data_IF_960536094799
#
_entry.id   IF_960536094799
#
_cell.length_a   1.000
_cell.length_b   1.000
_cell.length_c   1.000
_cell.angle_alpha   90.00
_cell.angle_beta   90.00
_cell.angle_gamma   90.00
#
_symmetry.space_group_name_H-M   'P 1'
#
loop_
_entity.id
_entity.type
_entity.pdbx_description
1 polymer ?
#
# COMPACT_ATOMS: atom_id res chain seq x y z
N UNK A 1 15.66 -28.95 -34.16
CA UNK A 1 14.27 -28.67 -34.31
C UNK A 1 13.50 -28.99 -33.12
N UNK A 2 13.58 -30.67 -32.99
CA UNK A 2 12.46 -30.91 -32.04
C UNK A 2 12.66 -30.50 -30.97
N UNK A 3 13.88 -30.11 -30.30
CA UNK A 3 13.91 -29.16 -28.80
C UNK A 3 13.54 -27.79 -28.88
N UNK A 4 13.58 -27.17 -29.62
CA UNK A 4 12.80 -25.84 -29.86
C UNK A 4 11.40 -26.07 -29.95
N UNK A 5 10.65 -27.01 -30.39
CA UNK A 5 9.66 -26.66 -30.76
C UNK A 5 9.05 -27.41 -28.69
N UNK A 6 9.33 -28.13 -28.21
CA UNK A 6 9.15 -28.84 -27.03
C UNK A 6 9.25 -27.84 -25.89
N UNK A 7 10.60 -26.77 -26.67
CA UNK A 7 10.29 -25.34 -25.30
C UNK A 7 9.60 -24.39 -25.39
N UNK A 8 9.17 -24.04 -26.67
CA UNK A 8 8.00 -23.15 -27.21
C UNK A 8 6.59 -23.62 -26.57
N UNK A 9 6.12 -24.93 -26.58
CA UNK A 9 4.70 -25.48 -26.10
C UNK A 9 5.20 -25.88 -24.60
N UNK A 10 6.53 -26.05 -23.71
CA UNK A 10 6.29 -25.65 -22.71
C UNK A 10 5.88 -24.44 -22.21
N UNK A 11 6.62 -23.38 -22.33
CA UNK A 11 6.26 -22.16 -22.60
C UNK A 11 4.93 -21.42 -22.77
N UNK A 12 4.38 -21.91 -23.86
CA UNK A 12 3.41 -21.74 -23.82
C UNK A 12 1.97 -22.45 -22.58
N UNK A 13 2.41 -23.19 -22.61
CA UNK A 13 1.25 -23.92 -20.95
C UNK A 13 1.69 -23.30 -19.92
N UNK A 14 2.38 -23.01 -19.78
CA UNK A 14 3.05 -22.18 -18.17
C UNK A 14 2.56 -20.91 -18.41
N UNK A 15 2.64 -20.10 -19.34
CA UNK A 15 1.85 -18.70 -19.87
C UNK A 15 0.43 -18.75 -18.87
N UNK A 16 0.06 -19.62 -20.24
CA UNK A 16 -1.88 -19.76 -19.51
C UNK A 16 -1.98 -20.39 -17.96
N UNK A 17 -1.38 -20.98 -18.12
CA UNK A 17 -1.79 -20.86 -16.01
C UNK A 17 -1.37 -19.87 -15.88
N UNK A 18 -0.02 -19.25 -15.81
CA UNK A 18 0.03 -18.00 -14.89
C UNK A 18 -0.86 -16.89 -14.94
N UNK A 19 -1.80 -17.11 -15.46
CA UNK A 19 -2.97 -16.15 -15.42
C UNK A 19 -3.84 -16.92 -14.31
N UNK A 20 -3.24 -17.32 -12.91
CA UNK A 20 -4.03 -17.91 -11.49
C UNK A 20 -5.14 -17.31 -11.35
N UNK A 21 -6.21 -17.97 -11.41
CA UNK A 21 -6.92 -18.02 -10.51
C UNK A 21 -6.97 -18.12 -8.87
N UNK A 22 -7.23 -16.77 -8.62
CA UNK A 22 -7.15 -17.08 -6.31
C UNK A 22 -7.81 -17.66 -6.00
N UNK A 23 -8.30 -18.87 -5.68
CA UNK A 23 -9.31 -19.84 -5.02
C UNK A 23 -9.90 -19.16 -3.86
N UNK A 24 -8.73 -18.96 -2.99
CA UNK A 24 -8.94 -17.97 -1.38
C UNK A 24 -10.39 -16.86 -1.87
N UNK A 25 -9.95 -15.99 -2.93
CA UNK A 25 -10.46 -15.21 -3.27
C UNK A 25 -11.57 -15.23 -4.01
N UNK A 26 -11.82 -16.07 -5.15
CA UNK A 26 -12.59 -16.17 -6.14
C UNK A 26 -13.94 -17.57 -5.45
N UNK A 27 -13.22 -17.81 -4.53
CA UNK A 27 -14.87 -19.14 -3.55
C UNK A 27 -15.44 -18.22 -2.57
N UNK A 28 -15.00 -17.23 -2.24
CA UNK A 28 -15.71 -16.52 -1.11
C UNK A 28 -16.64 -15.56 -2.18
N UNK A 29 -16.77 -15.00 -3.33
CA UNK A 29 -17.77 -14.45 -3.75
C UNK A 29 -18.81 -15.05 -4.04
N UNK A 30 -20.54 -14.47 -3.84
CA UNK A 30 -21.60 -15.08 -4.13
C UNK A 30 -21.96 -15.21 -5.05
N UNK A 31 -23.05 -16.09 -5.40
CA UNK A 31 -22.85 -16.23 -7.05
C UNK A 31 -23.87 -15.34 -8.21
N UNK A 32 -24.55 -14.18 -7.44
CA UNK A 32 -24.70 -12.87 -8.18
C UNK A 32 -23.88 -12.48 -7.86
N UNK A 33 -22.54 -12.60 -7.63
CA UNK A 33 -21.42 -11.38 -8.01
C UNK A 33 -20.48 -11.82 -8.48
N UNK A 34 -20.83 -13.43 -8.93
CA UNK A 34 -19.84 -13.81 -10.48
C UNK A 34 -20.00 -13.42 -11.25
N UNK A 35 -19.39 -12.26 -12.52
CA UNK A 35 -19.02 -12.01 -13.24
C UNK A 35 -20.03 -10.54 -13.58
N UNK A 36 -20.59 -10.19 -12.48
CA UNK A 36 -21.36 -9.19 -12.64
C UNK A 36 -20.58 -8.10 -12.97
N UNK A 37 -21.28 -6.87 -13.72
CA UNK A 37 -20.81 -5.39 -14.17
C UNK A 37 -20.29 -4.79 -13.11
N UNK A 38 -19.23 -4.35 -13.41
CA UNK A 38 -18.19 -3.42 -11.71
C UNK A 38 -19.10 -2.06 -11.66
N UNK A 39 -19.50 -1.90 -10.51
CA UNK A 39 -20.20 -0.86 -10.13
C UNK A 39 -19.72 0.67 -10.42
N UNK A 40 -20.92 1.39 -11.13
CA UNK A 40 -19.98 2.86 -11.25
C UNK A 40 -19.20 3.45 -10.49
N UNK A 41 -18.28 3.94 -10.56
CA UNK A 41 -17.05 4.69 -9.69
C UNK A 41 -17.64 5.83 -9.09
N UNK A 42 -17.45 5.97 -8.19
CA UNK A 42 -17.84 7.25 -7.39
C UNK A 42 -16.91 8.26 -7.81
N UNK A 43 -16.67 9.45 -8.32
CA UNK A 43 -15.41 10.05 -8.03
C UNK A 43 -15.22 11.05 -6.77
N UNK A 44 -14.14 10.91 -6.82
CA UNK A 44 -12.90 11.02 -5.16
C UNK A 44 -13.01 12.28 -4.80
N UNK A 45 -12.70 13.29 -5.56
CA UNK A 45 -13.22 14.84 -5.50
C UNK A 45 -13.81 14.94 -4.94
N UNK A 46 -15.28 14.57 -4.59
CA UNK A 46 -16.76 14.81 -4.24
C UNK A 46 -17.20 13.71 -2.90
N UNK A 47 -16.02 12.50 -2.88
CA UNK A 47 -16.52 11.56 -1.89
C UNK A 47 -15.54 11.39 -0.55
N UNK A 48 -14.39 11.98 -0.69
CA UNK A 48 -13.16 12.44 0.37
C UNK A 48 -13.31 13.87 0.91
N UNK A 49 -13.36 13.66 2.12
CA UNK A 49 -12.88 15.11 3.24
C UNK A 49 -11.50 15.58 2.22
N UNK A 50 -11.75 16.52 1.83
CA UNK A 50 -10.51 17.10 1.20
C UNK A 50 -8.82 17.30 2.60
N UNK A 51 -8.02 16.65 2.38
CA UNK A 51 -6.60 16.77 2.79
C UNK A 51 -5.73 17.82 2.57
N UNK A 52 -5.20 18.39 3.73
CA UNK A 52 -4.00 19.12 3.43
C UNK A 52 -3.14 18.90 2.42
N UNK A 53 -2.60 19.72 1.38
CA UNK A 53 -1.30 19.13 0.51
C UNK A 53 -0.24 18.52 1.55
N UNK A 54 0.12 17.02 1.06
CA UNK A 54 0.77 16.41 1.67
C UNK A 54 2.46 17.68 1.58
N UNK A 55 2.77 18.19 1.54
CA UNK A 55 4.08 19.33 1.86
C UNK A 55 3.62 19.74 3.19
N UNK A 56 2.43 20.53 3.14
CA UNK A 56 2.05 20.97 4.80
C UNK A 56 1.70 20.53 5.80
N UNK A 57 1.41 19.38 5.51
CA UNK A 57 1.26 18.08 6.35
C UNK A 57 2.65 17.97 6.96
N UNK A 58 3.38 17.93 6.20
CA UNK A 58 4.80 17.71 5.80
C UNK A 58 5.79 17.86 7.24
N UNK A 59 5.30 19.78 6.49
CA UNK A 59 5.92 20.58 7.59
C UNK A 59 5.59 20.72 8.79
N UNK A 60 4.21 20.83 9.07
CA UNK A 60 3.47 20.51 10.49
C UNK A 60 4.05 19.57 11.25
N UNK A 61 4.13 18.58 10.85
CA UNK A 61 4.89 17.57 11.33
C UNK A 61 6.11 17.44 11.90
N UNK A 62 6.52 18.29 10.79
CA UNK A 62 8.49 18.21 11.29
C UNK A 62 8.56 19.14 12.59
N UNK A 63 7.97 20.14 12.35
CA UNK A 63 7.99 21.10 13.52
C UNK A 63 7.37 20.69 15.05
N UNK A 64 6.53 20.01 14.69
CA UNK A 64 6.33 19.29 16.21
C UNK A 64 7.20 18.18 16.51
N UNK A 65 7.65 17.51 15.49
CA UNK A 65 8.59 16.53 16.17
C UNK A 65 9.98 17.08 16.81
N UNK A 66 10.34 18.48 15.69
CA UNK A 66 11.57 19.49 16.45
C UNK A 66 11.07 19.80 17.79
N UNK A 67 9.96 20.03 17.81
CA UNK A 67 9.66 21.30 19.56
C UNK A 67 9.99 19.74 20.21
N UNK A 68 9.95 18.37 19.86
CA UNK A 68 9.23 17.39 21.16
C UNK A 68 10.90 17.19 21.38
N UNK A 69 11.76 17.01 20.41
CA UNK A 69 12.85 16.63 20.64
C UNK A 69 13.65 17.63 21.35
N UNK A 70 13.29 19.04 21.37
CA UNK A 70 13.99 19.92 22.28
C UNK A 70 14.08 19.69 23.43
N UNK A 71 12.63 19.61 23.85
CA UNK A 71 12.32 19.36 25.16
C UNK A 71 12.88 18.15 25.82
N UNK A 72 12.86 16.82 24.84
CA UNK A 72 13.16 15.53 25.46
C UNK A 72 14.83 15.88 25.69
N UNK A 73 15.79 16.46 24.41
CA UNK A 73 17.12 17.03 25.02
C UNK A 73 17.30 17.86 26.15
N UNK A 74 16.64 18.85 26.51
CA UNK A 74 16.80 19.64 27.69
C UNK A 74 16.38 18.83 29.01
N UNK A 75 15.57 17.77 29.12
CA UNK A 75 15.37 17.18 29.99
C UNK A 75 16.20 16.42 30.39
N UNK A 76 16.71 15.23 29.36
CA UNK A 76 18.26 14.68 29.39
C UNK A 76 19.27 15.20 30.07
N UNK A 77 19.44 16.78 29.49
CA UNK A 77 20.70 17.43 30.10
C UNK A 77 20.30 17.89 31.56
N UNK A 78 18.79 18.18 31.83
CA UNK A 78 18.65 18.15 33.34
C UNK A 78 18.91 16.89 34.45
N UNK A 79 18.78 16.09 33.75
CA UNK A 79 19.19 14.73 34.63
C UNK A 79 20.27 14.19 34.92
N UNK A 80 20.91 14.94 33.55
CA UNK A 80 22.84 14.32 33.38
C UNK A 80 23.51 15.11 34.39
N UNK A 81 22.70 16.43 34.71
CA UNK A 81 23.65 17.21 35.27
C UNK A 81 23.00 17.31 36.91
N UNK A 82 21.91 16.55 37.15
CA UNK A 82 21.54 16.32 38.50
C UNK A 82 22.25 15.25 39.16
N UNK A 83 22.67 14.29 38.29
CA UNK A 83 23.82 12.90 38.65
C UNK A 83 25.55 13.50 39.17
N UNK A 84 25.71 14.53 38.66
CA UNK A 84 27.10 15.09 38.94
C UNK A 84 27.30 15.80 40.05
#
# INVERSE_FOLDING_TARGET
MQFWTRIAFFLAVTAAAACTRVPELEDRLTPDLRGADYPDLLPLDDALEPLDPPQQAGENLQEELDTRSERLRRRAEAVKNAEL
#
